data_IF_626252081465
#
_entry.id   IF_626252081465
#
_cell.length_a   1.000
_cell.length_b   1.000
_cell.length_c   1.000
_cell.angle_alpha   90.00
_cell.angle_beta   90.00
_cell.angle_gamma   90.00
#
_symmetry.space_group_name_H-M   'P 1'
#
loop_
_entity.id
_entity.type
_entity.pdbx_description
1 polymer ?
#
# COMPACT_ATOMS: atom_id res chain seq x y z
N UNK A 1 24.25 -14.35 -15.57
CA UNK A 1 23.97 -12.68 -15.10
C UNK A 1 24.16 -11.81 -15.77
N UNK A 2 23.35 -11.31 -16.67
CA UNK A 2 23.74 -10.41 -17.43
C UNK A 2 23.92 -9.22 -17.10
N UNK A 3 25.02 -8.45 -16.66
CA UNK A 3 25.20 -7.33 -16.20
C UNK A 3 25.06 -6.51 -17.26
N UNK A 4 23.45 -5.80 -17.31
CA UNK A 4 22.82 -4.66 -17.45
C UNK A 4 23.65 -3.67 -17.02
N UNK A 5 24.84 -3.42 -18.63
CA UNK A 5 25.41 -2.29 -19.17
C UNK A 5 24.56 -0.61 -18.40
N UNK A 6 24.17 0.10 -17.56
CA UNK A 6 23.39 1.36 -17.11
C UNK A 6 24.01 2.20 -17.93
N UNK A 7 23.71 2.29 -19.55
CA UNK A 7 24.10 3.33 -20.25
C UNK A 7 23.18 4.18 -20.19
N UNK A 8 22.14 4.32 -19.45
CA UNK A 8 21.50 5.47 -19.54
C UNK A 8 21.47 6.00 -18.67
N UNK A 9 22.09 7.76 -19.06
CA UNK A 9 22.28 8.24 -17.98
C UNK A 9 20.92 9.11 -17.62
N UNK A 10 20.61 8.42 -15.98
CA UNK A 10 19.43 8.94 -15.32
C UNK A 10 19.76 10.97 -14.97
N UNK A 11 18.20 11.20 -15.26
CA UNK A 11 18.58 12.44 -14.45
C UNK A 11 18.99 12.69 -12.71
N UNK A 12 19.05 13.39 -12.23
CA UNK A 12 19.82 13.59 -10.62
C UNK A 12 18.28 13.53 -10.25
N UNK A 13 17.83 12.95 -9.18
CA UNK A 13 16.25 12.54 -8.74
C UNK A 13 16.62 13.85 -7.04
N UNK A 14 15.46 14.66 -7.33
CA UNK A 14 15.76 15.77 -6.14
C UNK A 14 15.68 15.13 -4.99
N UNK A 15 16.01 15.47 -4.00
CA UNK A 15 16.28 14.79 -2.46
C UNK A 15 14.47 14.98 -2.39
N UNK A 16 14.08 13.90 -1.73
CA UNK A 16 12.68 13.70 -1.40
C UNK A 16 11.94 13.31 -2.52
N UNK A 17 12.11 12.53 -3.32
CA UNK A 17 11.22 12.53 -5.01
C UNK A 17 11.68 10.70 -4.79
N UNK A 18 10.49 10.23 -5.43
CA UNK A 18 10.35 8.64 -5.39
C UNK A 18 10.55 8.84 -6.73
N UNK A 19 11.55 7.53 -6.82
CA UNK A 19 11.70 7.34 -8.20
C UNK A 19 10.72 6.34 -9.14
N UNK A 20 10.76 6.31 -10.50
CA UNK A 20 9.77 5.78 -10.93
C UNK A 20 10.06 4.14 -11.60
N UNK A 21 9.45 3.15 -10.80
CA UNK A 21 9.55 1.78 -11.15
C UNK A 21 11.25 1.66 -11.35
N UNK A 22 11.56 0.99 -11.96
CA UNK A 22 12.70 0.50 -12.33
C UNK A 22 13.81 1.18 -12.83
N UNK A 23 13.85 2.72 -12.56
CA UNK A 23 14.36 3.64 -13.14
C UNK A 23 15.65 3.62 -12.18
N UNK A 24 16.99 3.66 -13.02
CA UNK A 24 18.54 3.64 -11.90
C UNK A 24 18.16 2.77 -10.75
N UNK A 25 18.55 1.35 -11.03
CA UNK A 25 18.17 0.17 -9.57
C UNK A 25 19.81 0.59 -9.35
N UNK A 26 20.41 1.20 -9.33
CA UNK A 26 22.32 1.51 -8.47
C UNK A 26 21.89 2.79 -7.47
N UNK A 27 20.58 3.57 -7.63
CA UNK A 27 20.27 3.96 -6.29
C UNK A 27 19.26 3.64 -5.34
N UNK A 28 19.97 3.08 -4.33
CA UNK A 28 19.62 2.19 -3.38
C UNK A 28 18.76 3.63 -1.84
N UNK A 29 17.83 2.94 -1.19
CA UNK A 29 17.18 3.24 -0.12
C UNK A 29 15.71 4.51 -0.79
N UNK A 30 16.09 4.76 -1.96
CA UNK A 30 14.93 5.59 -2.26
C UNK A 30 13.87 5.05 -2.84
N UNK A 31 12.70 6.00 -2.44
CA UNK A 31 10.89 5.45 -2.48
C UNK A 31 10.78 5.42 -3.98
N UNK A 32 10.31 4.15 -4.40
CA UNK A 32 9.68 3.70 -5.91
C UNK A 32 8.33 3.92 -6.01
N UNK A 33 7.79 4.13 -7.06
CA UNK A 33 6.21 4.05 -7.41
C UNK A 33 5.86 2.67 -8.44
N UNK A 34 4.85 2.51 -8.50
CA UNK A 34 4.29 1.00 -9.58
C UNK A 34 3.79 1.86 -10.75
N UNK A 35 3.72 1.57 -11.60
CA UNK A 35 4.51 -0.09 -12.00
C UNK A 35 5.80 0.27 -12.54
N UNK A 36 6.35 -1.05 -12.24
CA UNK A 36 7.47 -1.07 -12.58
C UNK A 36 8.17 -1.04 -14.11
N UNK A 37 7.64 -1.50 -15.18
CA UNK A 37 7.59 -0.85 -16.97
C UNK A 37 7.47 0.86 -16.75
N UNK A 38 8.88 0.82 -17.92
CA UNK A 38 8.40 2.35 -18.05
C UNK A 38 7.71 2.63 -19.42
N UNK A 39 6.94 1.33 -19.89
CA UNK A 39 5.88 1.54 -20.85
C UNK A 39 4.50 1.95 -20.27
N UNK A 40 4.75 1.81 -19.17
CA UNK A 40 3.30 1.34 -18.69
C UNK A 40 2.80 2.75 -17.78
N UNK A 41 1.42 3.23 -18.11
CA UNK A 41 1.05 4.54 -17.09
C UNK A 41 1.48 4.82 -15.91
N UNK A 42 1.90 5.79 -15.25
CA UNK A 42 2.50 5.88 -14.36
C UNK A 42 1.16 6.08 -13.16
N UNK A 43 1.19 5.44 -11.83
CA UNK A 43 0.49 5.53 -11.01
C UNK A 43 1.54 6.33 -9.23
N UNK A 44 0.03 6.56 -8.51
CA UNK A 44 0.40 6.65 -7.12
C UNK A 44 0.95 5.90 -6.58
N UNK A 45 0.59 4.46 -6.76
CA UNK A 45 0.60 3.35 -6.09
C UNK A 45 2.00 3.20 -5.59
N UNK A 46 2.77 3.09 -4.21
CA UNK A 46 4.49 3.33 -3.93
C UNK A 46 4.65 1.38 -3.83
N UNK A 47 6.07 1.40 -3.89
CA UNK A 47 6.53 -0.03 -4.28
C UNK A 47 6.12 -0.81 -2.86
N UNK A 48 6.49 -2.00 -2.90
CA UNK A 48 6.03 -2.82 -2.06
C UNK A 48 7.12 -2.97 -0.96
N UNK A 49 8.15 -2.75 -1.14
CA UNK A 49 8.95 -2.28 -0.22
C UNK A 49 9.24 -1.21 0.51
N UNK A 50 8.60 -0.26 0.05
CA UNK A 50 8.23 1.02 0.96
C UNK A 50 7.27 0.83 2.09
N UNK A 51 6.09 -0.04 1.50
CA UNK A 51 5.14 -0.30 2.52
C UNK A 51 5.26 -1.05 3.18
N UNK A 52 6.35 -2.11 2.90
CA UNK A 52 6.58 -2.92 4.06
C UNK A 52 7.46 -2.19 5.23
N UNK A 53 8.55 -1.69 4.95
CA UNK A 53 9.39 -0.77 5.79
C UNK A 53 8.79 0.46 6.58
N UNK A 54 7.40 1.12 5.76
CA UNK A 54 6.16 1.67 6.25
C UNK A 54 5.27 1.23 7.54
N UNK A 55 5.39 0.11 7.75
CA UNK A 55 4.57 -0.95 8.14
C UNK A 55 5.14 -1.28 9.60
N UNK A 56 6.36 -1.52 9.74
CA UNK A 56 7.74 -1.47 10.38
C UNK A 56 8.09 -0.36 10.95
N UNK A 57 6.85 0.32 11.12
CA UNK A 57 6.86 1.99 11.69
C UNK A 57 5.17 2.10 12.23
N UNK A 58 5.02 2.40 11.45
CA UNK A 58 2.82 2.28 11.59
C UNK A 58 2.06 1.02 12.33
N UNK A 59 3.14 -0.08 12.08
CA UNK A 59 2.18 -1.31 12.09
C UNK A 59 1.34 -1.34 10.79
N UNK A 60 0.92 -2.97 10.68
CA UNK A 60 0.18 -3.33 9.09
C UNK A 60 -1.02 -2.72 9.53
N UNK A 61 -1.64 -2.88 10.56
CA UNK A 61 -3.04 -2.89 10.79
C UNK A 61 -3.55 -1.34 10.62
N UNK A 62 -2.69 -0.22 10.42
CA UNK A 62 -3.22 0.81 9.58
C UNK A 62 -4.50 1.36 10.45
N UNK A 63 -4.66 2.96 10.49
CA UNK A 63 -5.00 4.02 11.40
C UNK A 63 -6.54 3.58 12.05
N UNK A 64 -7.38 2.69 11.03
CA UNK A 64 -8.81 2.30 11.40
C UNK A 64 -8.53 1.33 12.86
N UNK A 65 -8.14 0.56 12.34
CA UNK A 65 -7.63 -1.18 13.88
C UNK A 65 -6.68 -0.17 14.81
N UNK A 66 -6.32 0.35 14.74
CA UNK A 66 -5.12 1.20 15.83
C UNK A 66 -6.23 1.93 16.79
N UNK A 67 -7.67 2.25 16.94
CA UNK A 67 -8.87 2.63 17.71
C UNK A 67 -8.89 1.62 18.69
N UNK A 68 -8.72 0.36 18.49
CA UNK A 68 -8.77 -0.78 19.56
C UNK A 68 -7.38 -1.61 19.28
N UNK A 69 -6.27 -1.81 18.23
CA UNK A 69 -5.42 -2.60 18.40
C UNK A 69 -4.20 -1.80 18.69
N UNK A 70 -2.91 -2.66 19.28
CA UNK A 70 -1.87 -2.10 19.55
C UNK A 70 -1.23 -2.39 18.44
N UNK A 71 -0.53 -1.55 17.68
CA UNK A 71 0.66 -1.46 16.40
C UNK A 71 1.01 -3.06 16.49
N UNK A 72 0.90 -3.70 15.28
CA UNK A 72 1.04 -5.07 14.62
C UNK A 72 2.37 -4.78 13.72
N UNK A 73 3.35 -5.75 14.16
CA UNK A 73 4.93 -5.75 13.15
C UNK A 73 4.73 -6.92 12.48
N UNK A 74 5.29 -7.23 11.32
CA UNK A 74 5.91 -8.36 10.62
C UNK A 74 7.05 -9.05 11.40
N UNK A 75 6.81 -9.79 12.29
CA UNK A 75 8.44 -10.84 12.56
C UNK A 75 8.99 -10.99 11.77
N UNK A 76 8.90 -12.07 10.42
CA UNK A 76 9.07 -12.71 9.67
C UNK A 76 8.54 -12.57 8.11
N UNK A 77 9.63 -12.35 7.02
CA UNK A 77 9.58 -12.01 5.88
C UNK A 77 10.18 -13.38 4.98
N UNK A 78 9.52 -13.79 4.26
CA UNK A 78 10.08 -15.16 3.65
C UNK A 78 10.21 -14.80 2.22
N UNK A 79 11.30 -14.96 1.74
CA UNK A 79 11.35 -14.71 0.42
C UNK A 79 11.79 -16.04 -0.53
N UNK A 80 11.02 -16.06 -1.22
CA UNK A 80 11.11 -16.94 -2.15
C UNK A 80 11.12 -16.92 -3.07
N UNK A 81 11.63 -18.69 -4.22
CA UNK A 81 12.45 -18.45 -5.79
C UNK A 81 13.21 -17.60 -6.33
N UNK A 82 14.48 -17.56 -5.18
CA UNK A 82 15.79 -17.47 -5.20
C UNK A 82 16.55 -18.17 -5.40
N UNK A 83 17.49 -17.96 -5.85
CA UNK A 83 19.16 -18.80 -6.62
C UNK A 83 19.46 -18.86 -5.40
N UNK A 84 20.48 -20.19 -4.81
CA UNK A 84 21.30 -20.30 -3.36
C UNK A 84 22.74 -19.32 -3.63
N UNK A 85 23.00 -18.93 -4.70
CA UNK A 85 24.36 -18.04 -5.27
C UNK A 85 23.74 -17.05 -4.73
N UNK A 86 22.47 -16.22 -4.31
CA UNK A 86 22.53 -15.25 -4.45
C UNK A 86 21.55 -14.40 -3.28
N UNK A 87 21.38 -15.47 -2.08
CA UNK A 87 21.10 -15.47 -0.83
C UNK A 87 21.69 -14.60 -0.29
N UNK A 88 22.91 -14.10 -0.02
CA UNK A 88 23.84 -13.28 0.71
C UNK A 88 22.98 -11.96 0.13
N UNK A 89 22.77 -11.59 -1.14
CA UNK A 89 22.80 -10.39 -1.89
C UNK A 89 21.20 -10.43 -1.42
N UNK A 90 20.50 -11.11 -1.50
CA UNK A 90 19.38 -10.55 -1.52
C UNK A 90 18.77 -10.24 0.19
N UNK A 91 19.30 -11.46 1.20
CA UNK A 91 19.26 -10.85 2.57
C UNK A 91 20.15 -9.29 2.61
N UNK A 92 20.94 -8.85 2.21
CA UNK A 92 21.56 -7.79 2.94
C UNK A 92 20.39 -6.43 1.79
N UNK A 93 19.83 -6.69 0.53
CA UNK A 93 18.36 -5.93 -0.16
C UNK A 93 17.80 -5.77 0.50
N UNK A 94 17.02 -6.50 1.25
CA UNK A 94 16.08 -6.83 2.44
C UNK A 94 16.30 -5.81 3.75
N UNK A 95 17.59 -6.26 4.61
CA UNK A 95 18.02 -5.28 5.26
C UNK A 95 17.96 -4.24 5.40
N UNK A 96 18.44 -3.67 4.26
CA UNK A 96 18.27 -2.19 3.30
C UNK A 96 17.07 -1.60 3.19
N UNK A 97 16.39 -2.39 2.39
CA UNK A 97 14.79 -2.49 2.20
C UNK A 97 14.04 -1.74 2.76
N UNK A 98 13.94 -2.49 4.08
CA UNK A 98 12.71 -3.39 5.26
C UNK A 98 13.13 -2.57 6.48
N UNK A 99 14.43 -2.28 6.72
CA UNK A 99 14.86 -1.84 7.92
C UNK A 99 15.74 -0.14 7.83
N UNK A 100 17.15 -0.90 7.56
CA UNK A 100 18.03 -0.01 7.72
C UNK A 100 17.92 1.55 7.01
N UNK A 101 17.18 1.70 6.11
CA UNK A 101 16.81 2.83 5.76
C UNK A 101 15.34 3.97 6.46
N UNK A 102 15.59 3.26 7.66
CA UNK A 102 14.81 3.86 8.71
C UNK A 102 15.42 4.42 9.87
N UNK A 103 16.48 4.68 9.86
CA UNK A 103 17.62 5.10 11.19
C UNK A 103 17.54 6.35 11.18
N UNK A 104 16.98 7.22 10.04
CA UNK A 104 17.02 8.86 10.38
C UNK A 104 15.78 8.82 10.95
N UNK A 105 15.13 8.41 11.56
CA UNK A 105 13.33 8.71 12.22
C UNK A 105 13.90 9.64 13.38
N UNK A 106 14.51 10.68 13.25
CA UNK A 106 14.30 11.24 14.34
C UNK A 106 12.82 12.43 14.72
N UNK A 107 12.12 12.23 16.14
CA UNK A 107 10.74 12.47 16.13
C UNK A 107 9.98 11.70 16.68
N UNK A 108 10.27 10.28 16.01
CA UNK A 108 9.67 9.17 16.85
C UNK A 108 9.62 9.06 17.70
N UNK A 109 10.50 9.48 19.32
CA UNK A 109 10.55 8.97 20.36
C UNK A 109 9.84 9.72 21.63
N UNK A 110 8.90 10.83 20.51
CA UNK A 110 8.25 11.80 21.49
C UNK A 110 6.91 11.18 21.55
N UNK A 111 6.35 9.84 21.17
CA UNK A 111 5.23 9.57 20.77
C UNK A 111 5.00 8.25 21.92
N UNK A 112 3.93 7.86 22.17
CA UNK A 112 3.30 6.68 23.09
C UNK A 112 2.73 5.73 22.49
N UNK A 113 3.71 6.07 20.84
CA UNK A 113 3.51 4.74 19.89
C UNK A 113 4.84 3.85 20.27
N UNK A 114 4.40 2.52 20.29
CA UNK A 114 5.19 1.07 20.34
C UNK A 114 6.13 1.02 18.94
N UNK A 115 7.29 1.39 18.63
CA UNK A 115 7.41 0.70 17.38
C UNK A 115 8.66 -0.33 17.35
N UNK A 116 8.72 -1.47 16.32
CA UNK A 116 9.40 -2.12 16.06
C UNK A 116 10.62 -1.89 16.61
N UNK A 117 11.28 -1.91 17.88
CA UNK A 117 12.58 -1.90 18.18
C UNK A 117 13.92 -2.88 17.26
N UNK A 118 13.30 -3.79 16.79
CA UNK A 118 13.93 -5.39 16.15
C UNK A 118 13.52 -5.10 14.18
N UNK A 119 14.96 -5.15 13.61
CA UNK A 119 14.46 -5.78 12.36
C UNK A 119 13.94 -7.01 11.75
N UNK A 120 12.63 -6.98 11.19
CA UNK A 120 11.91 -8.42 10.81
C UNK A 120 13.02 -9.29 10.35
N UNK A 121 12.83 -10.74 10.94
CA UNK A 121 13.74 -11.54 10.44
C UNK A 121 13.84 -11.51 8.99
N UNK A 122 14.49 -11.77 7.88
CA UNK A 122 14.65 -11.89 6.66
C UNK A 122 14.83 -13.85 6.61
N UNK A 123 13.80 -14.36 6.07
CA UNK A 123 14.06 -15.72 5.82
C UNK A 123 14.09 -16.13 3.94
N UNK A 124 15.30 -16.95 3.63
CA UNK A 124 15.30 -17.42 2.45
C UNK A 124 14.61 -18.78 2.68
N UNK A 125 13.42 -19.20 1.58
CA UNK A 125 13.03 -20.33 1.56
C UNK A 125 13.05 -21.09 -0.27
N UNK A 126 13.61 -21.85 -0.23
CA UNK A 126 13.60 -22.43 -1.52
C UNK A 126 12.49 -23.27 -1.82
N UNK A 127 11.47 -22.47 -2.35
CA UNK A 127 10.30 -23.18 -2.84
C UNK A 127 10.47 -23.59 -4.59
N UNK A 128 10.73 -24.43 -4.81
CA UNK A 128 10.69 -25.12 -5.85
C UNK A 128 9.32 -25.03 -6.49
N UNK A 129 9.10 -24.31 -7.26
CA UNK A 129 7.53 -24.43 -7.76
C UNK A 129 7.48 -24.89 -9.47
N UNK A 130 7.01 -26.25 -9.57
CA UNK A 130 6.98 -27.08 -10.85
C UNK A 130 6.61 -25.86 -11.84
N UNK A 131 5.79 -24.33 -11.30
CA UNK A 131 4.61 -23.74 -12.44
C UNK A 131 5.58 -23.07 -13.17
N UNK A 132 6.88 -22.93 -14.06
CA UNK A 132 7.36 -21.71 -14.69
C UNK A 132 6.37 -20.74 -14.89
N UNK A 133 6.85 -19.71 -14.63
CA UNK A 133 6.52 -17.92 -14.87
C UNK A 133 5.44 -18.07 -14.46
N UNK A 134 5.23 -17.21 -12.93
CA UNK A 134 3.83 -16.20 -13.11
C UNK A 134 3.69 -14.98 -13.88
N UNK A 135 3.14 -15.07 -14.91
CA UNK A 135 2.71 -13.93 -15.92
C UNK A 135 2.09 -12.82 -15.19
N UNK A 136 2.46 -12.05 -15.08
CA UNK A 136 1.70 -10.36 -14.83
C UNK A 136 0.58 -10.65 -15.10
N UNK A 137 -0.36 -10.63 -13.92
CA UNK A 137 -1.76 -10.60 -14.47
C UNK A 137 -2.66 -9.50 -13.95
N UNK A 138 -3.27 -8.95 -14.71
CA UNK A 138 -4.09 -7.51 -13.84
C UNK A 138 -5.36 -8.17 -12.76
N UNK A 139 -5.26 -9.53 -13.00
CA UNK A 139 -6.28 -10.37 -11.62
C UNK A 139 -5.48 -10.08 -10.58
N UNK A 140 -6.03 -9.67 -9.53
CA UNK A 140 -5.41 -9.94 -8.14
C UNK A 140 -6.64 -10.95 -7.55
N UNK A 141 -5.91 -12.45 -6.88
CA UNK A 141 -6.42 -13.47 -6.69
C UNK A 141 -6.61 -13.30 -5.06
N UNK A 142 -7.84 -13.38 -4.06
CA UNK A 142 -7.44 -13.26 -2.60
C UNK A 142 -8.14 -14.35 -2.28
N UNK A 143 -7.21 -15.03 -1.61
CA UNK A 143 -8.02 -15.84 -0.38
C UNK A 143 -8.21 -15.36 0.81
N UNK A 144 -9.59 -15.40 1.57
CA UNK A 144 -9.97 -14.70 2.78
C UNK A 144 -10.19 -15.83 3.58
N UNK A 145 -9.40 -16.17 4.49
CA UNK A 145 -9.72 -17.59 5.83
C UNK A 145 -11.26 -16.78 6.36
N UNK A 146 -11.94 -17.81 6.49
CA UNK A 146 -12.81 -18.24 7.08
C UNK A 146 -14.34 -17.32 6.45
N UNK A 147 -14.05 -17.01 5.56
CA UNK A 147 -15.02 -16.57 4.39
C UNK A 147 -15.80 -17.36 3.61
N UNK A 148 -16.81 -17.01 2.87
CA UNK A 148 -17.82 -17.82 1.67
C UNK A 148 -18.19 -16.91 0.91
N UNK A 149 -17.64 -16.93 -0.33
CA UNK A 149 -16.41 -18.18 -0.97
C UNK A 149 -14.98 -17.59 -0.34
N UNK A 150 -14.14 -18.98 -0.41
CA UNK A 150 -13.00 -18.35 0.52
C UNK A 150 -12.01 -17.43 -0.27
N UNK A 151 -12.52 -17.20 -1.77
CA UNK A 151 -11.60 -16.73 -2.84
C UNK A 151 -12.82 -15.50 -3.28
N UNK A 152 -11.33 -13.99 -3.70
CA UNK A 152 -12.41 -13.24 -4.69
C UNK A 152 -10.93 -13.02 -5.80
N UNK A 153 -11.86 -12.99 -7.05
CA UNK A 153 -10.61 -12.31 -8.11
C UNK A 153 -11.44 -11.24 -8.40
N UNK A 154 -10.43 -10.15 -8.81
CA UNK A 154 -10.07 -8.44 -8.93
C UNK A 154 -9.86 -8.57 -10.06
N UNK A 155 -10.33 -7.58 -11.04
CA UNK A 155 -10.08 -7.28 -12.70
C UNK A 155 -10.20 -5.40 -12.39
N UNK A 156 -9.19 -4.77 -12.32
CA UNK A 156 -9.15 -3.70 -12.30
C UNK A 156 -10.03 -2.67 -10.87
N UNK A 157 -9.53 -3.58 -9.89
CA UNK A 157 -10.28 -4.01 -8.71
C UNK A 157 -11.55 -3.76 -8.51
N UNK A 158 -12.03 -4.66 -9.32
CA UNK A 158 -13.73 -4.78 -9.47
C UNK A 158 -13.64 -6.38 -9.69
N UNK A 159 -15.08 -7.34 -8.54
CA UNK A 159 -14.87 -8.34 -9.43
C UNK A 159 -15.30 -9.10 -10.49
N UNK A 160 -14.49 -10.33 -11.04
CA UNK A 160 -14.54 -10.52 -11.83
C UNK A 160 -15.85 -10.73 -12.32
N UNK A 161 -16.04 -10.97 -13.59
CA UNK A 161 -17.81 -11.54 -13.79
C UNK A 161 -19.25 -10.19 -13.66
N UNK A 162 -18.72 -9.13 -12.93
CA UNK A 162 -19.70 -8.18 -12.49
C UNK A 162 -20.11 -7.41 -13.70
N UNK A 163 -21.34 -7.45 -13.87
CA UNK A 163 -21.44 -6.33 -15.28
C UNK A 163 -21.43 -5.07 -14.78
N UNK A 164 -21.36 -4.16 -15.85
CA UNK A 164 -20.96 -2.31 -15.44
C UNK A 164 -22.05 -2.42 -14.78
N UNK A 165 -23.24 -2.10 -14.73
CA UNK A 165 -24.65 -1.92 -14.32
C UNK A 165 -24.84 -2.15 -13.02
N UNK A 166 -24.38 -3.55 -12.30
CA UNK A 166 -24.22 -4.19 -11.53
C UNK A 166 -23.46 -3.83 -10.56
N UNK A 167 -22.48 -3.05 -11.10
CA UNK A 167 -21.05 -2.62 -9.56
C UNK A 167 -21.32 -2.28 -8.54
N UNK A 168 -22.27 -1.14 -8.92
CA UNK A 168 -22.40 0.10 -7.40
C UNK A 168 -23.50 -1.07 -6.21
N UNK A 169 -23.87 -2.00 -7.08
CA UNK A 169 -24.54 -3.40 -5.93
C UNK A 169 -23.67 -3.86 -4.84
N UNK A 170 -23.67 -3.54 -3.18
CA UNK A 170 -23.03 -3.98 -2.18
C UNK A 170 -22.99 -5.57 -2.37
N UNK A 171 -23.99 -6.52 -3.12
CA UNK A 171 -23.21 -8.08 -2.91
C UNK A 171 -21.62 -8.07 -3.79
N UNK A 172 -21.67 -6.95 -4.59
CA UNK A 172 -20.20 -6.92 -5.79
C UNK A 172 -18.66 -6.24 -5.22
N UNK A 173 -19.14 -5.71 -4.08
CA UNK A 173 -18.00 -4.85 -3.61
C UNK A 173 -16.74 -5.72 -2.61
N UNK A 174 -15.84 -5.56 -2.85
CA UNK A 174 -14.84 -6.20 -2.98
C UNK A 174 -14.65 -5.44 -1.42
N UNK A 175 -14.24 -7.03 -0.14
CA UNK A 175 -14.32 -6.95 0.88
C UNK A 175 -13.19 -6.52 1.43
N UNK A 176 -12.16 -6.28 0.62
CA UNK A 176 -10.60 -5.38 1.29
C UNK A 176 -10.62 -3.97 0.03
N UNK A 177 -12.26 -3.33 -0.23
CA UNK A 177 -11.96 -1.95 -0.73
C UNK A 177 -12.16 -1.26 0.62
N UNK A 178 -12.04 -0.37 0.81
CA UNK A 178 -12.02 1.44 1.77
C UNK A 178 -13.07 0.96 1.90
N UNK A 179 -14.25 1.21 1.59
CA UNK A 179 -15.80 1.08 1.99
C UNK A 179 -15.96 -0.01 2.87
N UNK A 180 -15.41 -1.65 2.37
CA UNK A 180 -15.88 -2.31 3.02
C UNK A 180 -15.25 -2.27 4.25
N UNK A 181 -13.74 -2.00 4.44
CA UNK A 181 -13.43 -2.05 5.70
C UNK A 181 -13.36 -1.28 6.86
N UNK A 182 -14.13 0.25 6.25
CA UNK A 182 -14.70 1.43 6.82
C UNK A 182 -16.11 0.68 7.77
N UNK A 183 -16.64 -0.16 6.91
CA UNK A 183 -17.89 -0.86 7.40
C UNK A 183 -17.63 -1.64 8.16
N UNK A 184 -16.82 -3.06 7.95
CA UNK A 184 -16.11 -3.95 9.53
C UNK A 184 -15.77 -3.18 10.52
N UNK A 185 -14.96 -1.66 10.45
CA UNK A 185 -14.41 -0.96 11.53
C UNK A 185 -15.57 -0.43 12.16
N UNK A 186 -16.47 0.09 11.95
CA UNK A 186 -17.83 0.68 12.83
C UNK A 186 -18.31 -0.42 13.34
N UNK A 187 -18.49 -1.79 12.56
CA UNK A 187 -19.15 -3.04 13.90
C UNK A 187 -18.57 -3.38 14.56
N UNK A 188 -17.08 -3.78 14.43
CA UNK A 188 -16.23 -3.76 15.43
C UNK A 188 -16.05 -2.45 16.74
N UNK A 189 -15.83 -1.64 15.75
CA UNK A 189 -16.41 -0.62 16.74
C UNK A 189 -17.48 -0.62 17.82
N UNK A 190 -18.57 -0.89 17.48
CA UNK A 190 -19.86 -0.33 17.88
C UNK A 190 -19.97 -2.09 19.02
N UNK A 191 -19.30 -3.24 18.55
CA UNK A 191 -19.13 -4.44 19.10
C UNK A 191 -18.34 -4.09 20.89
N UNK A 192 -17.39 -3.27 20.62
CA UNK A 192 -16.42 -3.03 21.57
C UNK A 192 -16.83 -1.53 22.54
N UNK A 193 -17.76 -0.97 21.58
CA UNK A 193 -18.31 -0.18 22.52
C UNK A 193 -17.16 1.32 22.29
N UNK A 194 -16.45 1.60 21.62
CA UNK A 194 -15.51 1.97 21.20
C UNK A 194 -16.06 3.23 20.21
N UNK A 195 -15.82 4.58 21.04
CA UNK A 195 -15.99 5.74 20.00
C UNK A 195 -15.70 5.80 18.06
N UNK A 196 -16.89 5.87 17.63
CA UNK A 196 -16.96 5.52 15.87
C UNK A 196 -18.19 6.62 15.01
N UNK A 197 -18.22 7.69 16.63
CA UNK A 197 -19.40 8.82 15.03
C UNK A 197 -18.64 9.29 14.16
N UNK A 198 -18.26 8.43 13.40
CA UNK A 198 -17.85 9.26 12.56
C UNK A 198 -18.49 9.71 11.12
N UNK A 199 -18.59 10.85 10.48
CA UNK A 199 -19.66 11.13 8.99
C UNK A 199 -18.09 10.09 7.95
N UNK A 200 -17.03 10.06 7.66
CA UNK A 200 -16.38 9.80 6.88
C UNK A 200 -15.50 9.25 7.41
N UNK A 201 -14.70 8.25 5.86
CA UNK A 201 -13.81 7.26 6.03
C UNK A 201 -12.77 8.23 6.44
N UNK A 202 -12.34 9.14 5.92
CA UNK A 202 -11.22 9.91 6.74
C UNK A 202 -11.38 10.50 7.87
N UNK A 203 -12.14 11.10 8.44
CA UNK A 203 -12.19 11.29 9.69
C UNK A 203 -11.89 10.34 10.91
N UNK A 204 -12.43 9.20 10.25
CA UNK A 204 -12.24 8.21 11.09
C UNK A 204 -10.62 7.68 10.89
N UNK A 205 -9.85 7.82 10.15
CA UNK A 205 -8.37 7.36 9.83
C UNK A 205 -7.84 8.56 10.75
N UNK A 206 -8.00 10.12 10.98
CA UNK A 206 -7.29 11.16 11.06
C UNK A 206 -7.49 11.04 12.89
N UNK A 207 -9.00 10.79 13.46
CA UNK A 207 -8.83 10.51 14.58
C UNK A 207 -7.76 9.80 15.05
N UNK A 208 -7.09 8.39 14.68
CA UNK A 208 -5.99 8.10 15.07
C UNK A 208 -4.74 8.83 15.33
N UNK A 209 -4.77 9.35 16.45
CA UNK A 209 -3.58 10.41 16.65
C UNK A 209 -2.64 10.11 16.51
N UNK A 210 -1.87 8.93 17.56
CA UNK A 210 -1.13 8.23 17.51
C UNK A 210 -0.32 7.59 16.25
N UNK A 211 -1.40 6.93 15.19
CA UNK A 211 -0.65 6.83 14.58
C UNK A 211 -0.72 7.54 13.47
N UNK A 212 -1.35 8.76 13.16
CA UNK A 212 -1.26 9.92 12.27
C UNK A 212 0.51 10.35 12.73
N UNK A 213 0.71 10.36 14.22
CA UNK A 213 1.79 11.19 14.06
C UNK A 213 3.00 10.05 13.63
N UNK A 214 2.79 9.03 14.19
CA UNK A 214 3.91 8.10 13.70
C UNK A 214 4.31 7.88 12.02
N UNK A 215 3.03 8.26 11.74
CA UNK A 215 3.16 8.08 9.94
C UNK A 215 3.44 9.81 9.19
N UNK A 216 3.39 10.54 9.97
CA UNK A 216 3.41 12.43 9.75
C UNK A 216 5.39 12.37 10.32
N UNK A 217 5.73 11.89 11.02
CA UNK A 217 7.09 11.71 11.59
C UNK A 217 7.85 11.11 10.48
N UNK A 218 7.59 10.07 10.19
CA UNK A 218 7.97 8.99 8.92
C UNK A 218 7.90 9.56 7.50
N UNK A 219 7.17 10.43 7.32
CA UNK A 219 6.85 11.11 5.84
C UNK A 219 7.16 12.43 6.11
N UNK A 220 7.82 13.15 7.10
CA UNK A 220 8.17 14.54 7.40
C UNK A 220 9.02 15.12 6.26
N UNK A 221 9.18 16.17 5.83
CA UNK A 221 10.76 16.78 5.33
C UNK A 221 11.47 16.18 5.41
N UNK A 222 11.97 15.80 6.59
CA UNK A 222 13.08 15.37 7.13
C UNK A 222 13.11 13.67 7.74
N UNK A 223 12.13 13.62 7.57
CA UNK A 223 11.79 11.61 7.69
C UNK A 223 12.29 10.78 6.20
N UNK A 224 12.78 10.03 6.95
CA UNK A 224 13.80 8.93 5.44
C UNK A 224 12.18 8.85 4.62
N UNK A 225 11.30 8.93 4.38
CA UNK A 225 10.01 9.12 3.40
C UNK A 225 9.53 10.13 2.98
N UNK A 226 10.43 11.23 3.07
CA UNK A 226 10.00 12.43 2.76
C UNK A 226 9.17 12.16 1.74
N UNK A 227 9.88 11.79 0.40
CA UNK A 227 9.30 11.54 -1.43
C UNK A 227 7.70 10.71 -1.22
N UNK A 228 7.40 10.45 -0.08
CA UNK A 228 6.44 9.49 -0.10
C UNK A 228 5.14 9.83 -0.84
N UNK A 229 4.23 9.87 -2.00
CA UNK A 229 2.62 10.07 -3.05
C UNK A 229 2.06 9.49 -1.93
N UNK A 230 0.69 10.47 -1.70
CA UNK A 230 -0.07 10.04 -1.75
C UNK A 230 -1.23 10.31 -2.21
N UNK A 231 -2.36 9.59 -2.32
CA UNK A 231 -3.66 9.48 -3.06
C UNK A 231 -4.41 10.92 -2.87
N UNK A 232 -5.10 11.86 -3.41
CA UNK A 232 -5.88 12.79 -3.20
C UNK A 232 -6.74 12.07 -1.61
N UNK A 233 -7.03 13.53 -0.66
CA UNK A 233 -8.29 13.07 -0.18
C UNK A 233 -9.85 12.82 -0.18
N UNK A 234 -10.00 13.56 -1.52
CA UNK A 234 -11.40 13.27 -2.20
C UNK A 234 -11.77 11.84 -2.27
N UNK A 235 -10.66 10.87 -2.62
CA UNK A 235 -10.76 9.54 -1.94
C UNK A 235 -11.35 9.14 -1.01
N UNK A 236 -11.50 9.85 0.63
CA UNK A 236 -11.28 8.96 1.04
C UNK A 236 -12.79 10.19 2.12
N UNK A 237 -13.25 11.33 1.47
CA UNK A 237 -14.20 11.55 1.89
C UNK A 237 -15.66 10.92 1.74
N UNK A 238 -16.16 10.11 1.69
CA UNK A 238 -17.48 9.15 1.58
C UNK A 238 -17.91 8.56 2.98
N UNK A 239 -18.93 8.14 2.87
CA UNK A 239 -19.61 8.08 4.28
C UNK A 239 -19.33 6.42 4.00
N UNK A 240 -20.61 5.53 5.27
CA UNK A 240 -20.71 4.04 5.39
C UNK A 240 -21.30 3.66 3.89
N UNK A 241 -22.13 4.38 3.70
CA UNK A 241 -23.00 4.02 2.24
C UNK A 241 -21.89 4.16 0.89
N UNK A 242 -21.49 4.63 0.88
CA UNK A 242 -19.76 4.90 0.00
C UNK A 242 -20.23 6.72 -1.07
N UNK A 243 -21.19 7.14 -0.09
CA UNK A 243 -21.48 8.48 -0.57
C UNK A 243 -20.42 9.54 -0.19
N UNK A 244 -19.86 10.30 -1.28
CA UNK A 244 -19.14 11.04 -1.31
C UNK A 244 -19.50 12.25 -0.54
N UNK A 245 -18.86 13.03 0.60
CA UNK A 245 -19.16 14.26 1.62
C UNK A 245 -18.38 15.03 1.43
N UNK A 246 -19.05 16.43 0.74
CA UNK A 246 -18.20 17.93 0.88
C UNK A 246 -19.04 18.32 -0.99
N UNK A 247 -18.33 19.81 -0.75
CA UNK A 247 -18.86 20.41 -1.80
C UNK A 247 -18.17 20.21 -3.33
N UNK A 248 -17.34 19.09 -3.38
CA UNK A 248 -16.55 18.48 -4.93
C UNK A 248 -17.69 17.44 -5.07
N UNK A 249 -18.32 17.40 -4.45
CA UNK A 249 -19.95 16.00 -5.13
C UNK A 249 -20.45 16.10 -6.25
N UNK A 250 -20.09 17.33 -7.36
CA UNK A 250 -20.58 17.95 -7.98
C UNK A 250 -20.06 18.35 -9.33
N UNK A 251 -19.04 17.16 -9.85
CA UNK A 251 -18.55 17.84 -10.93
C UNK A 251 -17.84 16.04 -12.15
N UNK A 252 -18.61 14.97 -11.93
CA UNK A 252 -18.07 13.99 -12.49
C UNK A 252 -18.55 13.33 -13.51
N UNK A 253 -20.41 13.98 -13.83
CA UNK A 253 -21.62 13.16 -14.32
C UNK A 253 -21.58 14.16 -16.06
N UNK A 254 -20.53 15.12 -16.63
CA UNK A 254 -20.69 16.07 -17.36
C UNK A 254 -19.38 16.20 -18.09
N UNK A 255 -18.43 15.16 -18.44
CA UNK A 255 -17.35 14.99 -19.58
C UNK A 255 -17.22 13.56 -19.27
N UNK A 256 -17.79 12.77 -20.20
CA UNK A 256 -17.62 11.82 -21.17
C UNK A 256 -18.50 11.76 -22.15
N UNK A 257 -19.38 12.66 -23.11
CA UNK A 257 -19.87 12.45 -23.93
C UNK A 257 -18.94 13.57 -24.88
N UNK A 258 -17.96 12.73 -25.54
CA UNK A 258 -17.31 13.40 -27.03
C UNK A 258 -15.77 12.96 -27.00
N UNK A 259 -15.37 11.45 -27.17
CA UNK A 259 -14.67 11.77 -27.92
C UNK A 259 -14.57 10.00 -28.82
N UNK A 260 -15.33 10.18 -29.62
CA UNK A 260 -14.61 8.90 -30.89
C UNK A 260 -13.77 9.30 -31.68
N UNK A 261 -12.29 8.64 -31.48
CA UNK A 261 -12.15 8.05 -32.48
C UNK A 261 -10.65 7.05 -32.07
N UNK A 262 -10.72 6.10 -33.23
CA UNK A 262 -9.30 5.18 -33.68
C UNK A 262 -8.45 4.57 -32.36
N UNK A 263 -8.08 3.11 -32.43
CA UNK A 263 -7.44 2.10 -32.59
C UNK A 263 -6.89 1.66 -30.92
#
# INVERSE_FOLDING_TARGET
>A
MAALKNSTEFPVLPPGTASRGRDNYSLFGVLRTKPGRADSPPTLCMCCSDKIASWNVTGFQGALASHFLEPIYVDNIVIGDIEDSLRDVVLEDCDRAFWNRLDKLDGIAATDWVFSEEAPNSLYQRVVSPFFACAWSKELMQRLADCSPAHEILINGIRRGVPPKRRHNRKFRPVLSKLSLFNLYSQVAGALNVRADFHTYREAKESSRDYQAAKAALRSTRGPFAGWITTGSQWEYFDMNGDPQGSEAVSSDKQDKGMTTTR
#
